data_IF_939306651640
#
_entry.id   IF_939306651640
#
_cell.length_a   1.000
_cell.length_b   1.000
_cell.length_c   1.000
_cell.angle_alpha   90.00
_cell.angle_beta   90.00
_cell.angle_gamma   90.00
#
_symmetry.space_group_name_H-M   'P 1'
#
loop_
_entity.id
_entity.type
_entity.pdbx_description
1 polymer ?
#
# COMPACT_ATOMS: atom_id res chain seq x y z
N UNK A 1 -0.51 18.33 -7.86
CA UNK A 1 0.30 17.57 -6.43
C UNK A 1 -0.33 16.81 -6.33
N UNK A 2 -1.66 15.63 -6.12
CA UNK A 2 -2.37 15.00 -6.16
C UNK A 2 -1.94 13.39 -5.86
N UNK A 3 -1.06 13.68 -7.28
CA UNK A 3 0.20 12.14 -7.24
C UNK A 3 1.71 12.19 -6.78
N UNK A 4 2.27 13.55 -6.76
CA UNK A 4 3.27 12.82 -5.59
C UNK A 4 3.77 12.37 -4.38
N UNK A 5 4.72 11.86 -4.48
CA UNK A 5 5.20 11.48 -3.47
C UNK A 5 4.79 12.30 -2.28
N UNK A 6 4.68 11.42 -0.71
CA UNK A 6 4.62 12.16 0.42
C UNK A 6 6.01 12.14 0.95
N UNK A 7 6.65 13.10 1.90
CA UNK A 7 7.94 13.31 2.74
C UNK A 7 8.44 11.49 2.98
N UNK A 8 7.34 11.26 3.74
CA UNK A 8 7.86 9.44 4.20
C UNK A 8 7.75 8.78 3.64
N UNK A 9 7.01 8.33 2.52
CA UNK A 9 7.25 7.60 1.43
C UNK A 9 8.31 7.94 0.46
N UNK A 10 9.20 9.02 0.30
CA UNK A 10 10.34 9.28 -0.58
C UNK A 10 11.28 9.25 0.84
N UNK A 11 11.28 9.15 1.74
CA UNK A 11 12.19 8.89 2.77
C UNK A 11 12.13 7.49 2.95
N UNK A 12 11.38 6.56 2.56
CA UNK A 12 10.88 5.14 2.83
C UNK A 12 11.83 4.71 1.61
N UNK A 13 11.58 5.45 0.34
CA UNK A 13 12.11 4.52 -0.80
C UNK A 13 13.61 4.79 -0.83
N UNK A 14 14.05 5.94 -0.43
CA UNK A 14 15.28 6.20 -0.12
C UNK A 14 16.35 4.85 0.62
N UNK A 15 15.62 4.82 1.34
CA UNK A 15 16.73 3.23 2.15
C UNK A 15 16.56 2.34 1.20
N UNK A 16 15.86 1.98 0.06
CA UNK A 16 15.96 1.10 -0.61
C UNK A 16 16.54 0.67 -1.83
N UNK A 17 17.76 1.63 -1.93
CA UNK A 17 18.61 1.64 -3.03
C UNK A 17 19.83 2.40 -2.47
N UNK A 18 21.07 2.00 -2.98
CA UNK A 18 22.48 2.76 -2.70
C UNK A 18 23.01 2.96 -4.25
N UNK A 19 24.33 3.26 -4.15
CA UNK A 19 25.23 2.78 -5.15
C UNK A 19 26.04 4.50 -5.82
N UNK A 20 26.62 4.36 -6.38
CA UNK A 20 27.50 5.09 -7.33
C UNK A 20 26.36 6.01 -8.46
N UNK A 21 25.52 5.77 -9.21
CA UNK A 21 24.92 6.21 -9.68
C UNK A 21 23.03 5.92 -9.97
N UNK A 22 22.42 7.08 -9.94
CA UNK A 22 20.81 6.78 -9.88
C UNK A 22 20.11 7.95 -11.24
N UNK A 23 19.61 7.14 -11.78
CA UNK A 23 18.57 7.49 -13.28
C UNK A 23 17.39 7.69 -12.86
N UNK A 24 16.79 8.46 -12.40
CA UNK A 24 14.83 8.98 -12.36
C UNK A 24 14.21 9.16 -13.72
N UNK A 25 13.97 8.23 -14.21
CA UNK A 25 13.52 8.39 -15.33
C UNK A 25 12.11 9.53 -16.15
N UNK A 26 11.38 9.80 -14.88
CA UNK A 26 9.86 10.33 -14.45
C UNK A 26 10.61 11.53 -13.69
N UNK A 27 10.89 12.47 -13.98
CA UNK A 27 11.51 12.96 -12.75
C UNK A 27 10.29 13.77 -11.81
N UNK A 28 9.46 14.68 -12.68
CA UNK A 28 8.01 15.31 -12.19
C UNK A 28 8.29 16.13 -11.29
N UNK A 29 7.76 16.04 -10.22
CA UNK A 29 8.34 17.48 -9.21
C UNK A 29 9.77 17.42 -8.07
N UNK A 30 10.51 16.70 -8.90
CA UNK A 30 11.92 16.02 -8.15
C UNK A 30 11.55 15.33 -6.77
N UNK A 31 10.73 15.30 -6.35
CA UNK A 31 10.09 14.80 -4.65
C UNK A 31 11.04 13.24 -4.78
N UNK A 32 10.96 12.12 -5.45
CA UNK A 32 11.66 10.63 -4.89
C UNK A 32 13.40 11.11 -5.42
N UNK A 33 13.17 11.40 -6.64
CA UNK A 33 14.78 11.52 -6.62
C UNK A 33 15.29 12.84 -6.09
N UNK A 34 14.92 13.75 -5.33
CA UNK A 34 15.46 14.28 -4.19
C UNK A 34 15.87 13.71 -3.25
N UNK A 35 15.24 12.85 -2.59
CA UNK A 35 15.41 12.21 -1.43
C UNK A 35 16.06 10.97 -1.61
N UNK A 36 15.83 10.21 -2.62
CA UNK A 36 16.81 8.93 -3.31
C UNK A 36 18.54 9.78 -3.34
N UNK A 37 18.75 11.11 -4.16
CA UNK A 37 19.83 11.65 -4.38
C UNK A 37 20.90 11.68 -3.40
N UNK A 38 20.41 11.72 -1.87
CA UNK A 38 21.66 11.34 -1.37
C UNK A 38 22.42 10.23 -0.72
N UNK A 39 21.95 8.99 -1.35
CA UNK A 39 22.65 8.00 -1.64
C UNK A 39 22.95 7.17 -2.75
N UNK A 40 23.70 8.70 -3.42
CA UNK A 40 23.85 8.37 -4.74
C UNK A 40 25.26 9.36 -4.92
N UNK A 41 26.50 9.23 -5.76
CA UNK A 41 27.38 10.51 -6.02
C UNK A 41 26.62 11.07 -7.11
N UNK A 42 26.33 10.71 -8.53
CA UNK A 42 25.92 11.16 -9.42
C UNK A 42 24.20 10.96 -10.00
N UNK A 43 23.62 11.62 -9.68
CA UNK A 43 22.06 11.88 -10.82
C UNK A 43 21.66 12.51 -11.65
N UNK A 44 21.27 11.55 -12.87
CA UNK A 44 20.22 12.05 -13.48
C UNK A 44 18.79 12.21 -13.33
N UNK A 45 18.48 12.96 -13.03
CA UNK A 45 17.10 13.68 -13.14
C UNK A 45 16.61 14.29 -15.17
N UNK A 46 15.66 12.97 -15.38
CA UNK A 46 15.06 13.07 -16.72
C UNK A 46 13.26 13.55 -16.76
N UNK A 47 13.21 14.60 -17.43
CA UNK A 47 11.43 14.92 -17.56
C UNK A 47 11.27 15.64 -18.71
N UNK A 48 10.18 15.37 -19.44
CA UNK A 48 10.03 16.19 -20.15
C UNK A 48 9.30 16.75 -20.75
N UNK A 49 8.73 17.95 -19.30
CA UNK A 49 7.57 19.01 -19.17
C UNK A 49 9.00 19.45 -19.04
N UNK A 50 9.28 21.00 -19.61
CA UNK A 50 10.16 22.17 -19.36
C UNK A 50 9.89 22.44 -18.09
N UNK A 51 8.79 23.47 -18.13
CA UNK A 51 8.33 23.87 -16.80
C UNK A 51 8.84 22.85 -15.34
N UNK A 52 8.86 21.96 -15.39
CA UNK A 52 9.18 20.71 -14.24
C UNK A 52 10.67 20.47 -14.50
N UNK A 53 11.03 20.98 -15.57
CA UNK A 53 12.78 20.73 -15.40
C UNK A 53 13.58 22.30 -14.92
N UNK A 54 12.57 23.43 -14.89
CA UNK A 54 13.45 24.43 -15.03
C UNK A 54 12.92 24.57 -13.24
N UNK A 55 11.69 24.32 -12.71
CA UNK A 55 11.50 24.03 -11.43
C UNK A 55 12.47 23.30 -10.58
N UNK A 56 13.37 22.13 -11.13
CA UNK A 56 13.93 21.25 -10.37
C UNK A 56 15.50 21.78 -10.30
N UNK A 57 15.86 22.79 -11.32
CA UNK A 57 17.27 23.10 -11.72
C UNK A 57 17.35 24.46 -10.71
N UNK A 58 16.08 25.02 -10.30
CA UNK A 58 16.07 25.77 -9.23
C UNK A 58 16.01 25.33 -8.02
N UNK A 59 15.63 24.39 -7.62
CA UNK A 59 15.08 23.85 -6.43
C UNK A 59 16.34 23.03 -5.97
N UNK A 60 17.15 22.26 -6.95
CA UNK A 60 17.83 20.69 -6.24
C UNK A 60 19.16 21.54 -5.73
N UNK A 61 19.84 22.69 -6.10
CA UNK A 61 21.05 23.59 -5.79
C UNK A 61 20.53 24.21 -4.45
N UNK A 62 19.37 24.68 -3.49
CA UNK A 62 18.99 25.02 -2.83
C UNK A 62 18.57 24.07 -1.98
N UNK A 63 18.69 23.00 -2.34
CA UNK A 63 18.28 21.86 -1.33
C UNK A 63 19.41 21.03 -1.39
N UNK A 64 20.71 22.02 -1.72
CA UNK A 64 22.34 20.92 -1.64
C UNK A 64 22.40 19.93 -2.89
N UNK A 65 21.43 19.49 -3.56
CA UNK A 65 21.62 18.58 -4.07
C UNK A 65 22.42 18.65 -5.71
N UNK A 66 23.46 19.68 -5.18
CA UNK A 66 24.08 19.60 -6.63
C UNK A 66 24.90 19.24 -7.65
N UNK A 67 24.88 17.92 -7.09
CA UNK A 67 25.10 16.30 -7.96
C UNK A 67 24.25 16.05 -8.91
N UNK A 68 22.93 16.37 -9.01
CA UNK A 68 21.72 16.16 -10.00
C UNK A 68 21.86 17.00 -10.96
N UNK A 69 22.00 16.14 -12.43
CA UNK A 69 22.04 16.74 -13.38
C UNK A 69 21.06 16.70 -14.07
N UNK A 70 19.55 17.74 -14.53
CA UNK A 70 18.66 17.62 -15.19
C UNK A 70 18.84 17.43 -16.37
N UNK A 71 17.70 16.94 -16.98
CA UNK A 71 17.88 16.47 -19.11
C UNK A 71 16.14 16.50 -18.84
N UNK A 72 16.10 17.91 -20.03
CA UNK A 72 14.56 17.88 -20.23
C UNK A 72 14.76 17.25 -21.73
N UNK A 73 14.15 16.22 -21.55
CA UNK A 73 14.18 14.80 -22.68
C UNK A 73 12.76 14.03 -22.25
N UNK A 74 12.56 13.08 -23.46
CA UNK A 74 11.46 11.80 -23.06
C UNK A 74 12.39 10.86 -22.04
N UNK A 75 11.77 9.95 -20.87
CA UNK A 75 12.61 8.98 -20.58
C UNK A 75 12.60 7.76 -20.87
N UNK A 76 11.68 7.07 -22.46
CA UNK A 76 12.38 6.14 -22.48
C UNK A 76 13.61 6.84 -24.00
N UNK A 77 13.70 7.75 -24.52
CA UNK A 77 14.61 8.41 -25.23
C UNK A 77 15.83 8.55 -24.30
N UNK A 78 16.17 9.16 -23.44
CA UNK A 78 16.90 9.16 -22.70
C UNK A 78 17.41 7.69 -21.80
N UNK A 79 16.26 6.58 -21.73
CA UNK A 79 16.47 5.23 -21.31
C UNK A 79 18.04 4.39 -22.68
N UNK A 80 17.02 5.14 -23.96
CA UNK A 80 18.40 4.14 -24.98
C UNK A 80 18.87 4.70 -24.77
N UNK A 81 19.84 5.52 -24.66
CA UNK A 81 21.17 6.27 -25.16
C UNK A 81 22.13 6.40 -23.95
N UNK A 82 21.54 6.20 -22.76
CA UNK A 82 22.33 6.36 -21.43
C UNK A 82 23.10 5.41 -21.21
N UNK A 83 24.24 5.58 -20.50
CA UNK A 83 25.12 4.49 -20.18
C UNK A 83 24.56 3.50 -18.88
N UNK A 84 25.10 2.02 -18.62
CA UNK A 84 24.61 1.54 -17.64
C UNK A 84 24.99 2.65 -15.91
N UNK A 85 23.93 2.30 -15.17
CA UNK A 85 23.34 2.63 -13.72
C UNK A 85 23.80 1.90 -12.91
N UNK A 86 23.44 2.01 -11.82
CA UNK A 86 23.19 1.22 -10.48
C UNK A 86 21.85 1.27 -10.24
N UNK A 87 21.09 1.87 -10.05
CA UNK A 87 19.95 2.45 -10.12
C UNK A 87 19.06 2.82 -11.18
N UNK A 88 18.13 2.68 -11.36
CA UNK A 88 16.64 3.72 -12.30
C UNK A 88 15.38 3.92 -11.61
N UNK A 89 15.32 4.68 -11.24
CA UNK A 89 13.58 4.85 -10.87
C UNK A 89 13.09 5.69 -11.84
N UNK A 90 11.31 4.43 -12.14
CA UNK A 90 10.62 5.16 -13.04
C UNK A 90 8.77 5.13 -12.20
N UNK A 91 8.34 6.29 -12.52
CA UNK A 91 7.11 6.03 -11.57
C UNK A 91 6.24 6.83 -13.58
N UNK A 92 5.62 5.65 -13.99
CA UNK A 92 4.77 5.60 -14.70
C UNK A 92 3.47 6.41 -14.71
N UNK A 93 3.15 7.51 -15.58
CA UNK A 93 2.11 7.63 -15.24
C UNK A 93 1.43 6.99 -16.17
N UNK A 94 -0.29 7.52 -15.80
CA UNK A 94 -1.65 6.62 -16.00
C UNK A 94 -1.93 7.16 -17.45
N UNK A 95 -2.21 6.63 -18.38
CA UNK A 95 -2.96 6.72 -19.92
C UNK A 95 -4.24 7.52 -19.61
N UNK A 96 -4.73 8.24 -19.52
CA UNK A 96 -5.92 8.92 -19.58
C UNK A 96 -6.84 9.10 -20.40
N UNK A 97 -6.77 8.41 -21.07
CA UNK A 97 -7.51 8.02 -22.64
C UNK A 97 -8.85 8.32 -22.66
N UNK A 98 -9.97 7.53 -21.48
CA UNK A 98 -11.04 7.28 -21.42
C UNK A 98 -11.87 7.37 -20.22
N UNK A 99 -11.15 7.89 -18.92
CA UNK A 99 -12.04 7.97 -17.54
C UNK A 99 -12.10 6.31 -17.47
N UNK A 100 -11.45 5.59 -17.84
CA UNK A 100 -11.53 4.07 -17.42
C UNK A 100 -10.67 3.70 -15.90
N UNK A 101 -10.91 2.96 -15.34
CA UNK A 101 -10.12 2.23 -13.94
C UNK A 101 -8.88 1.36 -14.63
N UNK A 102 -7.86 2.27 -14.25
CA UNK A 102 -6.72 1.80 -14.71
C UNK A 102 -6.38 0.68 -13.59
N UNK A 103 -6.13 -0.86 -14.23
CA UNK A 103 -5.77 -2.05 -13.62
C UNK A 103 -4.96 -2.43 -13.44
N UNK A 104 -4.23 -2.58 -15.36
CA UNK A 104 -2.84 -3.49 -15.61
C UNK A 104 -1.91 -2.11 -15.26
N UNK A 105 -0.66 -2.76 -15.60
CA UNK A 105 0.57 -2.16 -15.94
C UNK A 105 0.73 -1.96 -17.17
N UNK A 106 -0.05 -2.40 -18.33
CA UNK A 106 -0.39 -1.77 -19.95
C UNK A 106 -1.19 -0.61 -19.41
N UNK A 107 -1.71 -0.42 -18.80
CA UNK A 107 -2.37 0.87 -18.79
C UNK A 107 -1.52 2.29 -18.72
N UNK A 108 -0.57 2.05 -18.17
CA UNK A 108 0.38 3.21 -17.70
C UNK A 108 1.56 3.45 -19.05
N UNK A 109 1.85 4.43 -18.80
CA UNK A 109 3.00 5.31 -20.15
C UNK A 109 4.07 6.00 -19.13
N UNK A 110 5.33 5.74 -19.25
CA UNK A 110 5.51 4.14 -20.17
C UNK A 110 5.27 2.79 -19.75
N UNK A 111 4.94 1.61 -20.69
CA UNK A 111 4.69 0.52 -20.59
C UNK A 111 6.33 -0.08 -20.09
N UNK A 112 6.09 -0.34 -18.60
CA UNK A 112 7.75 -0.83 -18.30
C UNK A 112 7.37 -2.29 -18.38
N UNK A 113 6.34 -3.22 -18.46
CA UNK A 113 6.47 -4.63 -19.13
C UNK A 113 7.36 -4.83 -20.59
N UNK A 114 7.00 -3.67 -21.21
CA UNK A 114 7.52 -4.06 -22.66
C UNK A 114 9.03 -3.31 -22.50
N UNK A 115 9.51 -2.11 -21.25
CA UNK A 115 10.57 -1.77 -21.51
C UNK A 115 11.43 -2.85 -19.98
N UNK A 116 10.76 -3.91 -19.65
CA UNK A 116 11.94 -4.70 -18.91
C UNK A 116 13.13 -4.80 -19.23
N UNK A 117 13.00 -5.38 -20.36
CA UNK A 117 14.49 -6.36 -20.84
C UNK A 117 15.67 -4.65 -20.94
N UNK A 118 14.97 -3.45 -21.75
CA UNK A 118 15.78 -2.19 -21.80
C UNK A 118 16.26 -1.78 -20.66
N UNK A 119 14.89 -2.20 -19.59
CA UNK A 119 15.72 -1.21 -17.88
C UNK A 119 16.86 -2.11 -17.19
N UNK A 120 16.86 -3.41 -17.30
CA UNK A 120 17.42 -4.48 -17.10
C UNK A 120 18.98 -4.44 -17.67
N UNK A 121 19.26 -4.06 -19.32
CA UNK A 121 20.02 -3.96 -19.93
C UNK A 121 21.11 -2.52 -19.28
N UNK A 122 20.48 -1.51 -18.12
CA UNK A 122 20.73 -0.32 -18.09
C UNK A 122 20.77 -0.28 -17.05
N UNK A 123 20.32 -0.77 -16.21
CA UNK A 123 20.07 -0.58 -14.64
C UNK A 123 20.62 -2.27 -13.79
N UNK A 124 21.19 -2.10 -12.87
CA UNK A 124 21.55 -3.22 -11.78
C UNK A 124 20.58 -3.44 -10.80
N UNK A 125 19.34 -2.20 -10.46
CA UNK A 125 18.32 -2.44 -10.04
C UNK A 125 17.42 -1.45 -10.36
N UNK A 126 15.99 -2.13 -10.47
CA UNK A 126 15.06 -0.85 -11.06
C UNK A 126 14.30 -0.73 -10.12
N UNK A 127 13.59 0.42 -9.26
CA UNK A 127 12.47 0.59 -8.97
C UNK A 127 11.47 1.49 -9.41
N UNK A 128 9.95 0.63 -9.81
CA UNK A 128 9.10 0.88 -10.55
C UNK A 128 7.84 1.23 -8.99
N UNK A 129 7.71 2.54 -9.16
CA UNK A 129 6.41 2.92 -8.10
C UNK A 129 5.19 3.12 -9.33
N UNK A 130 4.01 2.43 -8.82
CA UNK A 130 2.67 2.00 -9.25
C UNK A 130 1.62 2.79 -8.23
N UNK A 131 0.72 3.22 -8.88
CA UNK A 131 -0.75 3.26 -8.13
C UNK A 131 -1.32 1.99 -7.24
N UNK A 132 -1.57 2.51 -6.41
CA UNK A 132 -2.40 1.86 -5.63
C UNK A 132 -3.49 1.25 -6.02
N UNK A 133 -3.93 1.89 -6.95
CA UNK A 133 -5.08 1.10 -7.62
C UNK A 133 -5.38 0.17 -8.60
N UNK A 134 -3.78 -0.06 -9.14
CA UNK A 134 -3.17 -1.61 -9.79
C UNK A 134 -3.38 -2.45 -9.06
N UNK A 135 -3.73 -3.68 -9.94
CA UNK A 135 -3.82 -4.92 -9.36
C UNK A 135 -2.41 -5.78 -9.33
N UNK A 136 -2.17 -5.70 -7.64
CA UNK A 136 -0.96 -6.30 -7.55
C UNK A 136 -0.56 -7.87 -8.19
N UNK A 137 -1.96 -8.65 -8.63
CA UNK A 137 -1.65 -10.29 -8.97
C UNK A 137 -1.30 -10.01 -10.32
N UNK A 138 -2.22 -9.12 -11.21
CA UNK A 138 -1.64 -8.59 -12.83
C UNK A 138 -0.05 -8.41 -13.18
N UNK A 139 -0.04 -7.26 -11.97
CA UNK A 139 1.39 -6.78 -11.73
C UNK A 139 2.71 -7.64 -12.08
N UNK A 140 2.45 -8.83 -11.42
CA UNK A 140 3.36 -9.63 -10.87
C UNK A 140 3.38 -10.69 -12.33
N UNK A 141 2.16 -10.91 -12.97
CA UNK A 141 1.81 -11.76 -13.78
C UNK A 141 2.66 -10.56 -15.05
N UNK A 142 2.50 -9.74 -14.91
CA UNK A 142 3.11 -9.16 -16.55
C UNK A 142 4.89 -8.79 -16.58
N UNK A 143 5.69 -8.78 -15.41
CA UNK A 143 6.81 -8.71 -15.07
C UNK A 143 7.51 -10.09 -14.75
N UNK A 144 8.74 -9.96 -15.31
CA UNK A 144 9.62 -11.44 -14.89
C UNK A 144 10.43 -11.28 -14.27
N UNK A 145 11.07 -10.18 -14.06
CA UNK A 145 12.43 -9.83 -13.30
C UNK A 145 11.85 -9.64 -12.00
N UNK A 146 10.76 -9.37 -11.19
CA UNK A 146 10.43 -8.90 -9.80
C UNK A 146 10.96 -9.72 -8.48
N UNK A 147 11.91 -9.07 -7.77
CA UNK A 147 12.54 -9.47 -7.01
C UNK A 147 11.89 -9.40 -5.53
N UNK A 148 11.69 -8.11 -5.26
CA UNK A 148 10.83 -7.90 -4.28
C UNK A 148 9.55 -7.07 -4.62
N UNK A 149 8.69 -6.85 -3.64
CA UNK A 149 7.20 -6.03 -3.77
C UNK A 149 7.03 -5.27 -2.52
N UNK A 150 6.86 -3.57 -2.27
CA UNK A 150 6.26 -3.17 -1.48
C UNK A 150 5.30 -2.51 -1.56
N UNK A 151 4.47 -2.82 -1.01
CA UNK A 151 2.57 -2.38 -0.69
C UNK A 151 2.75 -1.12 0.65
N UNK A 152 3.05 0.12 0.20
CA UNK A 152 2.89 1.12 1.03
C UNK A 152 1.98 2.21 1.67
N UNK A 153 1.77 2.12 2.51
CA UNK A 153 0.50 2.48 3.42
C UNK A 153 1.17 3.89 4.12
N UNK A 154 0.67 4.82 4.16
CA UNK A 154 0.99 6.18 5.71
C UNK A 154 -0.38 6.31 6.04
N UNK A 155 -0.71 6.27 7.32
CA UNK A 155 -1.56 7.01 8.25
C UNK A 155 -3.19 5.57 8.43
N UNK A 156 -2.48 4.61 7.24
CA UNK A 156 -3.36 3.00 7.03
C UNK A 156 -4.16 3.76 5.92
N UNK A 157 -3.62 3.99 5.13
CA UNK A 157 -4.24 4.25 3.62
C UNK A 157 -2.88 3.84 2.57
N UNK A 158 -3.64 3.21 1.47
CA UNK A 158 -2.44 2.70 0.95
C UNK A 158 -2.34 3.33 -0.07
N UNK A 159 -0.88 3.87 -0.41
CA UNK A 159 -0.69 5.21 -1.27
C UNK A 159 0.10 4.80 -2.40
N UNK A 160 0.88 3.52 -2.69
CA UNK A 160 1.80 3.47 -3.31
C UNK A 160 2.09 1.94 -4.02
N UNK A 161 2.28 1.39 -4.58
CA UNK A 161 3.05 -0.05 -4.97
C UNK A 161 4.42 0.23 -5.69
N UNK A 162 5.72 -0.77 -4.96
CA UNK A 162 6.58 -0.06 -5.69
C UNK A 162 7.25 -1.66 -6.10
N UNK A 163 7.96 -1.94 -6.85
CA UNK A 163 8.48 -3.38 -7.71
C UNK A 163 9.71 -3.06 -7.99
N UNK A 164 10.81 -3.92 -6.95
CA UNK A 164 12.47 -4.11 -7.43
C UNK A 164 12.20 -4.92 -8.18
N UNK A 165 12.73 -4.88 -9.62
CA UNK A 165 13.22 -5.69 -10.76
C UNK A 165 14.85 -5.53 -10.65
N UNK A 166 15.25 -7.18 -11.19
CA UNK A 166 16.50 -6.95 -11.30
C UNK A 166 17.46 -8.07 -11.94
N UNK A 167 18.60 -8.35 -12.82
CA UNK A 167 18.80 -9.46 -13.55
C UNK A 167 19.04 -10.68 -13.01
N UNK A 168 19.13 -10.83 -11.64
CA UNK A 168 18.81 -12.14 -10.97
C UNK A 168 17.86 -12.38 -10.47
N UNK A 169 16.45 -13.47 -11.07
CA UNK A 169 15.16 -13.73 -10.98
C UNK A 169 14.95 -14.64 -9.67
N UNK A 170 14.11 -13.68 -8.67
CA UNK A 170 13.78 -14.31 -7.34
C UNK A 170 12.69 -15.87 -7.27
N UNK A 171 13.26 -16.85 -6.97
CA UNK A 171 11.98 -17.77 -6.59
C UNK A 171 11.11 -17.94 -6.19
N UNK A 172 11.15 -16.89 -4.89
CA UNK A 172 9.94 -16.66 -3.93
C UNK A 172 10.12 -14.95 -3.87
N UNK A 173 9.41 -14.26 -4.22
CA UNK A 173 9.23 -13.08 -4.48
C UNK A 173 8.20 -12.26 -3.01
N UNK A 174 9.37 -11.91 -2.23
CA UNK A 174 9.02 -11.21 -0.43
C UNK A 174 7.86 -10.27 -1.28
N UNK A 175 6.85 -10.19 -0.58
CA UNK A 175 6.06 -8.78 -0.62
C UNK A 175 6.04 -8.29 0.92
N UNK A 176 6.44 -7.11 0.95
CA UNK A 176 6.73 -6.33 1.96
C UNK A 176 5.10 -5.65 1.79
N UNK A 177 4.51 -5.20 3.22
CA UNK A 177 3.43 -4.29 3.93
C UNK A 177 4.13 -3.69 4.54
N UNK A 178 4.11 -2.58 3.93
CA UNK A 178 4.71 -0.82 4.96
C UNK A 178 3.73 -0.45 5.27
N UNK A 179 3.54 -0.01 6.82
CA UNK A 179 2.11 0.89 7.07
C UNK A 179 3.44 2.29 7.86
N UNK A 180 3.32 3.26 7.35
CA UNK A 180 4.08 4.29 8.02
C UNK A 180 3.11 5.15 8.47
N UNK A 181 3.48 5.95 10.12
CA UNK A 181 3.06 6.49 10.68
C UNK A 181 3.68 7.76 11.33
N UNK A 182 3.53 8.47 11.98
CA UNK A 182 4.34 9.56 12.79
C UNK A 182 4.65 9.03 13.88
N UNK A 183 4.61 7.43 14.51
CA UNK A 183 4.85 7.16 15.71
C UNK A 183 5.45 5.67 15.50
N UNK A 184 5.38 5.04 14.58
CA UNK A 184 5.77 3.98 14.11
C UNK A 184 5.98 3.50 12.59
N UNK A 185 7.09 2.39 12.47
CA UNK A 185 6.89 1.43 10.75
C UNK A 185 6.32 0.57 11.45
N UNK A 186 5.06 0.19 10.86
CA UNK A 186 4.45 -1.26 11.00
C UNK A 186 4.90 -2.04 9.61
N UNK A 187 5.41 -3.30 9.73
CA UNK A 187 5.84 -3.95 9.04
C UNK A 187 5.08 -5.39 8.70
N UNK A 188 5.19 -5.97 7.46
CA UNK A 188 4.66 -7.56 7.29
C UNK A 188 5.00 -8.00 5.99
N UNK A 189 6.07 -9.14 6.26
CA UNK A 189 6.51 -9.48 4.50
C UNK A 189 5.89 -11.36 4.48
N UNK A 190 5.55 -11.53 3.64
CA UNK A 190 4.90 -12.48 3.29
C UNK A 190 5.18 -13.19 1.50
N UNK A 191 5.16 -14.18 1.17
CA UNK A 191 5.07 -14.80 -0.11
C UNK A 191 3.85 -14.84 -0.89
N UNK A 192 3.01 -15.13 -2.04
CA UNK A 192 2.08 -15.93 -2.44
C UNK A 192 1.65 -17.23 -2.10
N UNK A 193 3.39 -17.93 -2.08
CA UNK A 193 3.20 -19.57 -1.80
C UNK A 193 2.59 -19.59 -0.07
N UNK A 194 3.57 -18.54 0.51
CA UNK A 194 3.00 -18.84 2.10
C UNK A 194 1.75 -18.28 2.25
N UNK A 195 1.26 -17.45 1.34
CA UNK A 195 -0.53 -17.04 1.66
C UNK A 195 -1.42 -18.06 1.01
N UNK A 196 -1.33 -18.86 0.02
CA UNK A 196 -2.00 -20.34 -0.42
C UNK A 196 -1.54 -21.31 0.69
N UNK A 197 -0.80 -21.92 0.86
CA UNK A 197 -0.24 -23.44 1.96
C UNK A 197 -0.60 -22.90 3.42
N UNK A 198 -0.62 -21.03 3.96
CA UNK A 198 -0.76 -20.65 4.87
C UNK A 198 -2.31 -21.45 5.57
N UNK A 199 -2.24 -22.34 6.91
CA UNK A 199 -3.68 -22.42 7.61
C UNK A 199 -4.40 -21.11 8.44
N UNK A 200 -5.93 -21.46 7.94
CA UNK A 200 -6.63 -20.08 8.22
C UNK A 200 -8.00 -20.84 9.02
N UNK A 201 -7.78 -20.34 10.33
CA UNK A 201 -9.28 -21.29 11.11
C UNK A 201 -9.98 -19.95 10.64
N UNK A 202 -11.22 -20.32 10.66
CA UNK A 202 -12.46 -19.65 10.45
C UNK A 202 -13.18 -20.04 12.13
N UNK A 203 -13.94 -18.79 12.10
CA UNK A 203 -14.75 -18.84 13.56
C UNK A 203 -16.50 -17.98 13.29
N UNK A 204 -16.89 -18.33 14.16
CA UNK A 204 -18.73 -18.05 14.21
C UNK A 204 -18.38 -17.26 15.66
N UNK A 205 -17.55 -17.18 16.61
CA UNK A 205 -17.86 -16.85 18.11
C UNK A 205 -16.52 -15.84 17.70
N UNK A 206 -16.56 -14.68 18.16
CA UNK A 206 -15.61 -13.62 18.56
C UNK A 206 -15.22 -13.94 19.84
N UNK A 207 -13.59 -13.40 19.77
CA UNK A 207 -12.71 -13.61 20.90
C UNK A 207 -12.76 -11.94 21.97
N UNK A 208 -12.16 -12.59 22.51
CA UNK A 208 -12.01 -10.79 23.65
C UNK A 208 -11.53 -9.58 23.01
N UNK A 209 -10.91 -9.82 22.00
CA UNK A 209 -10.25 -8.78 20.83
C UNK A 209 -10.51 -8.82 19.36
N UNK A 210 -10.75 -8.13 18.82
CA UNK A 210 -10.82 -7.77 16.90
C UNK A 210 -9.53 -7.10 16.78
N UNK A 211 -9.22 -8.10 15.47
CA UNK A 211 -8.02 -7.06 14.77
C UNK A 211 -7.86 -7.25 13.41
N UNK A 212 -7.92 -6.07 12.71
CA UNK A 212 -7.98 -5.41 11.57
C UNK A 212 -6.76 -5.19 11.07
N UNK A 213 -6.18 -5.98 9.96
CA UNK A 213 -4.68 -5.65 9.73
C UNK A 213 -4.81 -4.33 8.78
N UNK A 214 -3.60 -3.72 8.80
CA UNK A 214 -3.63 -2.34 8.23
C UNK A 214 -3.95 -2.17 6.70
N UNK A 215 -3.56 -1.27 5.59
CA UNK A 215 -4.20 -1.16 4.03
C UNK A 215 -3.47 -2.11 3.54
N UNK A 216 -1.83 -1.64 3.99
CA UNK A 216 -0.97 -2.52 3.14
C UNK A 216 -1.21 -3.66 3.11
N UNK A 217 -1.14 -4.61 4.05
CA UNK A 217 -1.79 -6.08 4.35
C UNK A 217 -3.02 -6.55 3.36
N UNK A 218 -3.98 -5.55 3.59
CA UNK A 218 -5.34 -5.47 2.71
C UNK A 218 -4.87 -5.75 1.67
N UNK A 219 -4.03 -4.19 1.01
CA UNK A 219 -3.73 -4.76 -0.60
C UNK A 219 -3.04 -5.42 -0.92
N UNK A 220 -2.25 -6.13 -0.60
CA UNK A 220 -1.82 -6.97 -0.81
C UNK A 220 -1.61 -8.57 -0.38
N UNK A 221 -3.15 -8.36 -0.18
CA UNK A 221 -3.81 -10.35 0.16
C UNK A 221 -3.55 -10.68 0.89
N UNK A 222 -3.33 -10.50 2.45
CA UNK A 222 -2.35 -11.65 3.06
C UNK A 222 -3.25 -12.08 4.72
N UNK A 223 -4.24 -12.54 3.70
CA UNK A 223 -5.29 -12.48 4.51
C UNK A 223 -5.44 -14.03 5.54
N UNK A 224 -4.39 -15.10 5.26
CA UNK A 224 -4.46 -16.49 5.62
C UNK A 224 -3.03 -16.59 6.39
N UNK A 225 -2.03 -15.94 5.63
CA UNK A 225 -1.03 -16.07 6.45
C UNK A 225 -0.32 -15.05 7.52
N UNK A 226 -1.09 -14.01 7.84
CA UNK A 226 -1.39 -13.01 8.82
C UNK A 226 -1.75 -13.44 9.97
N UNK A 227 -3.57 -14.63 9.61
CA UNK A 227 -4.07 -15.35 10.66
C UNK A 227 -2.96 -16.38 11.47
N UNK A 228 -2.09 -17.53 10.40
CA UNK A 228 -1.22 -18.65 10.64
C UNK A 228 -0.24 -17.56 11.85
N UNK A 229 0.20 -16.29 11.10
CA UNK A 229 1.62 -15.76 12.01
C UNK A 229 1.01 -15.16 13.24
N UNK A 230 0.06 -15.07 13.38
CA UNK A 230 -0.46 -14.39 14.41
C UNK A 230 -1.80 -14.66 15.41
N UNK A 231 -1.54 -16.18 14.97
CA UNK A 231 -2.71 -17.58 15.73
C UNK A 231 -4.04 -16.73 15.95
N UNK A 232 -4.65 -15.63 14.76
CA UNK A 232 -5.75 -15.72 15.08
C UNK A 232 -6.82 -15.74 14.31
N UNK A 233 -7.78 -15.91 15.07
CA UNK A 233 -9.09 -16.91 13.93
C UNK A 233 -9.78 -15.76 12.96
N UNK A 234 -9.69 -16.04 11.96
CA UNK A 234 -10.37 -15.14 10.62
C UNK A 234 -12.37 -15.34 11.18
N UNK A 235 -12.94 -14.06 10.74
CA UNK A 235 -14.32 -14.20 11.19
C UNK A 235 -15.06 -14.98 10.00
N UNK A 236 -14.41 -14.21 9.22
CA UNK A 236 -15.08 -15.25 7.69
C UNK A 236 -14.52 -14.73 6.08
N UNK A 237 -14.61 -15.98 5.78
CA UNK A 237 -13.51 -15.29 4.13
C UNK A 237 -13.43 -14.37 3.60
N UNK A 238 -14.40 -13.46 3.90
CA UNK A 238 -14.44 -12.23 2.98
C UNK A 238 -14.52 -11.46 3.97
N UNK A 239 -14.44 -11.50 4.94
CA UNK A 239 -14.47 -10.28 5.77
C UNK A 239 -13.11 -8.90 6.62
N UNK A 240 -11.78 -9.97 6.59
CA UNK A 240 -10.92 -9.50 6.49
C UNK A 240 -10.78 -8.99 7.91
N UNK A 241 -11.03 -9.86 9.06
CA UNK A 241 -11.28 -9.27 10.87
C UNK A 241 -11.08 -10.54 10.83
N UNK A 242 -10.51 -10.28 11.92
CA UNK A 242 -9.78 -11.30 12.90
C UNK A 242 -10.06 -11.22 14.44
N UNK A 243 -10.16 -12.42 15.21
CA UNK A 243 -10.51 -12.48 16.72
C UNK A 243 -9.46 -13.52 17.54
N UNK A 244 -9.38 -12.98 18.92
CA UNK A 244 -8.27 -13.93 19.71
C UNK A 244 -8.74 -13.40 21.26
N UNK A 245 -8.83 -14.61 21.71
CA UNK A 245 -9.11 -14.70 23.55
C UNK A 245 -7.66 -14.09 23.87
N UNK A 246 -6.97 -13.92 23.69
CA UNK A 246 -5.50 -13.26 23.90
C UNK A 246 -4.98 -12.60 23.40
N UNK A 247 -4.90 -10.95 23.77
CA UNK A 247 -4.22 -10.28 23.24
C UNK A 247 -3.04 -10.18 22.53
N UNK A 248 -2.63 -9.66 21.23
CA UNK A 248 -1.96 -9.98 20.33
C UNK A 248 -1.02 -8.38 20.51
N UNK A 249 0.34 -8.92 21.09
CA UNK A 249 1.18 -6.94 21.05
C UNK A 249 1.87 -7.43 19.28
N UNK A 250 2.02 -6.02 18.96
CA UNK A 250 2.50 -5.78 17.91
C UNK A 250 1.77 -6.23 16.34
N UNK A 251 -0.06 -6.72 16.67
CA UNK A 251 -0.51 -7.01 15.41
C UNK A 251 -0.18 -5.81 14.35
N UNK A 252 0.22 -5.98 13.46
CA UNK A 252 0.60 -4.78 11.50
C UNK A 252 -0.66 -4.12 11.35
N UNK A 253 -1.65 -3.29 12.19
CA UNK A 253 -2.85 -2.87 12.15
C UNK A 253 -3.48 -2.35 13.38
N UNK A 254 -5.03 -2.37 13.20
CA UNK A 254 -5.92 -1.91 14.26
C UNK A 254 -6.22 -3.04 15.21
N UNK A 255 -5.86 -3.01 16.28
CA UNK A 255 -6.48 -3.64 17.81
C UNK A 255 -7.31 -2.73 18.85
N UNK A 256 -8.43 -4.02 18.97
CA UNK A 256 -9.68 -3.60 20.03
C UNK A 256 -10.05 -4.58 20.94
N UNK A 257 -11.11 -4.10 21.95
CA UNK A 257 -11.19 -4.94 22.91
C UNK A 257 -12.68 -4.79 22.50
N UNK A 258 -13.08 -6.04 22.19
CA UNK A 258 -14.91 -6.39 21.94
C UNK A 258 -15.59 -5.83 22.98
N UNK A 259 -16.19 -5.05 23.51
CA UNK A 259 -17.61 -4.99 24.67
C UNK A 259 -19.04 -4.81 24.54
N UNK A 260 -19.34 -5.50 23.26
CA UNK A 260 -20.97 -5.89 23.03
C UNK A 260 -20.48 -6.43 21.50
N UNK A 261 -21.71 -7.14 21.23
CA UNK A 261 -22.20 -7.84 19.79
C UNK A 261 -23.44 -7.88 20.01
N UNK A 262 -24.37 -7.85 18.91
CA UNK A 262 -25.70 -8.02 18.75
C UNK A 262 -26.05 -8.68 17.32
N UNK A 263 -26.18 -8.75 16.86
CA UNK A 263 -27.38 -9.48 15.50
C UNK A 263 -28.08 -7.96 14.75
N UNK A 264 -28.08 -7.84 13.71
CA UNK A 264 -28.25 -6.58 12.63
C UNK A 264 -29.68 -6.71 12.71
N UNK A 265 -30.54 -6.33 14.04
CA UNK A 265 -31.72 -6.27 13.65
C UNK A 265 -31.87 -4.52 14.70
N UNK A 266 -32.95 -3.51 14.37
CA UNK A 266 -33.48 -2.99 15.18
C UNK A 266 -32.66 -2.48 16.97
N UNK A 267 -34.08 -3.40 17.33
CA UNK A 267 -34.11 -3.66 19.07
C UNK A 267 -33.01 -3.83 19.29
N UNK A 268 -32.19 -4.91 19.12
CA UNK A 268 -30.39 -5.37 19.75
C UNK A 268 -29.48 -4.09 19.00
N UNK A 269 -29.54 -3.77 18.28
CA UNK A 269 -28.66 -2.49 17.80
C UNK A 269 -28.76 -0.96 19.09
N UNK A 270 -30.14 -0.72 19.08
CA UNK A 270 -30.69 -0.02 19.92
C UNK A 270 -29.58 -0.06 21.09
N UNK A 271 -30.35 -1.65 21.99
CA UNK A 271 -29.57 -1.94 23.13
C UNK A 271 -28.28 -2.31 23.32
N UNK A 272 -27.15 -2.01 22.26
CA UNK A 272 -25.83 -2.23 22.20
C UNK A 272 -25.42 -1.08 22.19
N UNK A 273 -25.87 -0.04 21.31
CA UNK A 273 -25.45 1.17 21.48
C UNK A 273 -25.70 2.05 22.32
N UNK A 274 -26.88 1.72 23.25
CA UNK A 274 -27.07 2.58 24.16
C UNK A 274 -27.57 3.76 24.08
N UNK A 275 -27.06 5.25 24.72
CA UNK A 275 -27.31 6.51 24.59
C UNK A 275 -25.97 7.27 23.85
N UNK A 276 -25.07 6.22 22.66
CA UNK A 276 -24.15 6.40 21.81
C UNK A 276 -25.02 7.84 21.19
N UNK A 277 -23.88 8.77 21.36
CA UNK A 277 -24.15 9.56 20.10
C UNK A 277 -23.18 9.90 18.83
N UNK A 278 -22.38 9.31 18.76
CA UNK A 278 -21.25 9.48 17.91
C UNK A 278 -20.42 7.59 18.24
N UNK A 279 -19.82 7.41 16.71
CA UNK A 279 -18.67 6.29 16.86
C UNK A 279 -18.08 5.97 15.35
N UNK A 280 -17.55 5.54 15.20
CA UNK A 280 -16.16 5.43 14.21
C UNK A 280 -17.12 3.95 13.78
N UNK A 281 -17.60 4.12 12.26
CA UNK A 281 -18.45 3.01 11.72
C UNK A 281 -17.21 2.50 10.66
N UNK A 282 -17.02 1.10 10.69
CA UNK A 282 -16.75 0.29 9.65
C UNK A 282 -17.20 -0.74 9.13
N UNK A 283 -17.34 -1.36 7.97
CA UNK A 283 -17.97 -2.05 7.40
C UNK A 283 -17.31 -2.76 6.59
N UNK A 284 -17.44 -4.28 6.79
CA UNK A 284 -16.83 -5.27 6.03
C UNK A 284 -17.44 -6.44 5.82
N UNK A 285 -17.73 -7.03 4.25
CA UNK A 285 -18.54 -8.29 4.50
C UNK A 285 -20.15 -7.91 4.59
N UNK A 286 -21.09 -7.08 4.42
CA UNK A 286 -22.07 -6.57 5.10
C UNK A 286 -22.28 -5.68 4.29
N UNK A 287 -24.31 -5.90 4.29
CA UNK A 287 -25.28 -5.94 2.86
C UNK A 287 -25.35 -4.37 3.23
N UNK A 288 -25.13 -3.27 4.25
CA UNK A 288 -25.31 -2.34 4.37
C UNK A 288 -24.35 -1.13 4.20
N UNK A 289 -24.24 -0.14 3.63
CA UNK A 289 -23.39 0.59 3.89
C UNK A 289 -22.69 1.46 5.06
N UNK A 290 -21.78 2.30 5.41
CA UNK A 290 -21.95 3.34 6.31
C UNK A 290 -23.05 4.22 6.47
N UNK A 291 -23.23 4.72 4.94
CA UNK A 291 -24.56 6.02 5.64
C UNK A 291 -25.69 5.49 6.02
N UNK A 292 -26.07 4.19 5.45
CA UNK A 292 -27.65 3.30 5.41
C UNK A 292 -27.06 3.18 7.24
N UNK A 293 -25.95 2.86 8.01
CA UNK A 293 -26.22 1.88 9.32
C UNK A 293 -25.90 3.67 9.99
N UNK A 294 -25.62 4.52 9.38
CA UNK A 294 -25.37 5.99 10.44
C UNK A 294 -26.64 6.68 10.28
N UNK A 295 -27.91 6.27 9.44
CA UNK A 295 -29.30 6.75 9.29
C UNK A 295 -30.36 6.09 9.92
N UNK A 296 -29.90 4.64 10.00
CA UNK A 296 -30.35 3.71 11.25
C UNK A 296 -29.91 3.84 12.43
N UNK A 297 -29.37 4.06 12.99
CA UNK A 297 -28.42 4.10 14.29
C UNK A 297 -28.52 5.61 14.64
N UNK A 298 -28.64 6.72 14.21
CA UNK A 298 -28.68 7.91 14.26
C UNK A 298 -27.31 8.37 14.79
N UNK A 299 -26.36 7.90 14.87
CA UNK A 299 -24.87 7.98 15.13
C UNK A 299 -24.05 9.22 14.21
N UNK A 300 -23.42 10.09 14.53
CA UNK A 300 -22.65 10.87 13.77
C UNK A 300 -21.02 10.40 14.29
N UNK A 301 -19.97 10.44 12.99
CA UNK A 301 -18.78 10.49 12.92
C UNK A 301 -17.75 10.38 13.96
N UNK A 302 -16.87 10.03 14.36
CA UNK A 302 -15.84 10.55 15.50
C UNK A 302 -16.21 9.35 16.79
N UNK A 303 -15.51 9.66 18.08
CA UNK A 303 -15.56 9.49 19.32
C UNK A 303 -15.30 8.39 19.52
N UNK A 304 -14.68 7.92 20.81
CA UNK A 304 -13.74 6.77 21.33
C UNK A 304 -14.34 4.97 20.84
N UNK A 305 -15.85 5.17 20.11
CA UNK A 305 -16.38 3.86 20.00
C UNK A 305 -16.34 3.39 18.75
N UNK A 306 -15.76 1.70 18.58
CA UNK A 306 -15.53 1.94 17.12
C UNK A 306 -16.98 0.57 16.86
N UNK A 307 -17.82 0.49 16.17
CA UNK A 307 -18.91 -0.42 15.38
C UNK A 307 -17.84 -0.76 13.90
N UNK A 308 -18.13 -2.54 14.04
CA UNK A 308 -17.95 -2.93 13.34
C UNK A 308 -18.63 -3.52 12.63
N UNK A 309 -19.66 -3.49 11.48
CA UNK A 309 -20.56 -4.29 10.76
C UNK A 309 -19.97 -5.42 9.92
N UNK A 310 -20.07 -7.08 10.36
CA UNK A 310 -19.42 -7.89 9.64
C UNK A 310 -20.33 -8.94 9.62
N UNK A 311 -19.51 -9.61 8.85
CA UNK A 311 -20.60 -11.43 8.81
C UNK A 311 -19.13 -12.28 9.36
N UNK A 312 -19.92 -13.49 10.50
CA UNK A 312 -19.32 -14.70 10.79
C UNK A 312 -19.01 -15.34 9.84
N UNK A 313 -18.35 -16.61 10.11
CA UNK A 313 -18.24 -17.66 9.25
C UNK A 313 -19.08 -18.91 9.15
N UNK A 314 -20.40 -18.84 9.89
CA UNK A 314 -21.59 -18.89 9.59
C UNK A 314 -22.59 -18.50 8.87
N UNK A 315 -22.29 -17.37 8.25
CA UNK A 315 -23.35 -15.88 7.22
C UNK A 315 -24.18 -15.29 8.06
N UNK A 316 -23.91 -15.49 9.76
CA UNK A 316 -24.60 -14.69 10.41
C UNK A 316 -24.26 -13.23 10.55
N UNK A 317 -24.88 -11.89 10.37
CA UNK A 317 -24.64 -10.97 10.16
C UNK A 317 -24.50 -9.88 11.37
N UNK A 318 -23.40 -9.37 12.03
CA UNK A 318 -23.50 -9.17 13.67
C UNK A 318 -22.78 -7.53 13.43
N UNK A 319 -23.20 -6.98 14.69
CA UNK A 319 -22.67 -5.65 14.97
C UNK A 319 -21.66 -5.67 16.22
N UNK A 320 -20.45 -5.18 16.05
CA UNK A 320 -19.45 -5.80 17.07
C UNK A 320 -19.37 -3.65 17.19
N UNK A 321 -19.36 -3.83 19.07
CA UNK A 321 -18.81 -2.96 19.59
C UNK A 321 -17.75 -3.27 20.11
N UNK A 322 -16.74 -2.07 20.04
CA UNK A 322 -15.28 -2.42 20.56
C UNK A 322 -14.90 -0.65 21.19
N UNK A 323 -13.91 -1.03 22.34
CA UNK A 323 -12.86 0.45 22.52
C UNK A 323 -11.56 -0.13 21.87
N UNK A 324 -10.94 0.97 21.25
CA UNK A 324 -9.37 0.74 20.85
C UNK A 324 -8.55 0.39 21.85
N UNK A 325 -7.51 -0.45 21.59
CA UNK A 325 -6.63 -0.31 22.82
C UNK A 325 -5.18 0.03 23.01
#
# INVERSE_FOLDING_TARGET
>A
MEQCSSEITAQYKSTLADGETLTDLTGGFGIDCAFMASRFRKVSYVERQEELCEIAKHNFPLLGLKHITVYNEDGVAHLQKMEPVDCIFIDPARRNEHGGKTIAISDCEPDVAELEELLLSKGKQIMIKLSPMLDLTLALKSMKHVREVHVISVNNECKELLLIIGNEPSRLIPIHCINLTSKEKQTFTFTREGELTSECLYTKELGKYLYEPNASILKAGAFRNIASRYKVKKLHPNSHLYTSDLWIENFPGRSFLITGQCSFNKKEIKETIGELKKANITVRNFPATVAEIRKRTKLSDGGEVYLFATTLSNEQKVFIKCSKV
#
